data_IF_721145226174
#
_entry.id   IF_721145226174
#
_cell.length_a   1.000
_cell.length_b   1.000
_cell.length_c   1.000
_cell.angle_alpha   90.00
_cell.angle_beta   90.00
_cell.angle_gamma   90.00
#
_symmetry.space_group_name_H-M   'P 1'
#
loop_
_entity.id
_entity.type
_entity.pdbx_description
1 polymer ?
#
# COMPACT_ATOMS: atom_id res chain seq x y z
N UNK A 1 -12.28 -16.18 -9.57
CA UNK A 1 -12.36 -17.35 -8.17
C UNK A 1 -11.14 -17.09 -7.78
N UNK A 2 -10.00 -17.65 -8.45
CA UNK A 2 -8.90 -17.72 -7.49
C UNK A 2 -8.43 -15.99 -7.04
N UNK A 3 -8.94 -15.06 -7.61
CA UNK A 3 -8.53 -13.91 -7.87
C UNK A 3 -9.55 -13.44 -6.30
N UNK A 4 -10.30 -13.97 -5.71
CA UNK A 4 -11.26 -13.35 -4.82
C UNK A 4 -10.67 -13.82 -3.79
N UNK A 5 -10.41 -15.06 -3.58
CA UNK A 5 -9.20 -15.77 -2.21
C UNK A 5 -7.76 -14.51 -2.25
N UNK A 6 -7.08 -14.22 -3.13
CA UNK A 6 -6.52 -14.16 -3.06
C UNK A 6 -6.15 -12.55 -2.39
N UNK A 7 -7.69 -11.73 -2.94
CA UNK A 7 -8.29 -10.21 -2.89
C UNK A 7 -8.73 -10.68 -1.29
N UNK A 8 -8.74 -11.43 -0.57
CA UNK A 8 -9.72 -11.37 0.29
C UNK A 8 -8.27 -11.36 1.39
N UNK A 9 -7.29 -12.31 1.17
CA UNK A 9 -5.53 -12.08 1.84
C UNK A 9 -5.62 -10.77 2.23
N UNK A 10 -5.45 -10.03 0.79
CA UNK A 10 -4.55 -8.07 0.59
C UNK A 10 -6.15 -7.41 1.23
N UNK A 11 -7.04 -8.11 1.38
CA UNK A 11 -8.19 -6.86 2.19
C UNK A 11 -7.85 -7.06 3.46
N UNK A 12 -7.70 -8.31 4.14
CA UNK A 12 -7.53 -8.34 5.44
C UNK A 12 -6.26 -7.95 6.29
N UNK A 13 -4.64 -7.93 5.59
CA UNK A 13 -3.87 -7.40 5.63
C UNK A 13 -3.86 -5.97 5.86
N UNK A 14 -4.41 -5.36 4.37
CA UNK A 14 -4.77 -3.66 4.71
C UNK A 14 -6.01 -3.41 5.48
N UNK A 15 -6.79 -4.16 6.25
CA UNK A 15 -8.00 -3.54 7.16
C UNK A 15 -6.70 -3.54 8.47
N UNK A 16 -6.50 -4.84 8.78
CA UNK A 16 -5.79 -4.96 9.88
C UNK A 16 -4.40 -4.03 10.22
N UNK A 17 -3.93 -3.77 8.92
CA UNK A 17 -2.42 -2.53 9.56
C UNK A 17 -3.12 -1.59 9.53
N UNK A 18 -4.45 -1.02 9.69
CA UNK A 18 -5.00 0.14 10.03
C UNK A 18 -5.48 -0.12 12.04
N UNK A 19 -5.83 -1.10 12.05
CA UNK A 19 -6.06 -1.53 13.68
C UNK A 19 -6.84 -2.98 13.92
N UNK A 20 -6.40 -3.17 15.01
CA UNK A 20 -6.76 -4.50 14.93
C UNK A 20 -8.44 -4.49 14.67
N UNK A 21 -9.00 -5.80 14.68
CA UNK A 21 -10.66 -5.82 14.04
C UNK A 21 -11.25 -7.43 14.24
N UNK A 22 -12.42 -7.73 14.72
CA UNK A 22 -12.79 -9.09 14.83
C UNK A 22 -13.05 -9.32 13.05
N UNK A 23 -13.39 -11.14 12.91
CA UNK A 23 -14.06 -11.26 11.76
C UNK A 23 -15.39 -10.48 11.16
N UNK A 24 -16.12 -10.55 11.98
CA UNK A 24 -17.41 -9.69 11.44
C UNK A 24 -16.93 -7.83 11.26
N UNK A 25 -16.32 -7.18 11.71
CA UNK A 25 -15.86 -6.24 11.63
C UNK A 25 -15.24 -5.83 10.60
N UNK A 26 -14.33 -7.15 10.02
CA UNK A 26 -13.52 -6.82 8.41
C UNK A 26 -14.74 -7.37 7.20
N UNK A 27 -15.68 -7.93 7.77
CA UNK A 27 -16.72 -8.12 7.09
C UNK A 27 -17.21 -7.03 6.91
N UNK A 28 -17.44 -6.17 7.49
CA UNK A 28 -18.31 -5.07 7.25
C UNK A 28 -17.51 -4.20 6.98
N UNK A 29 -16.16 -3.87 6.90
CA UNK A 29 -15.69 -3.00 6.50
C UNK A 29 -15.58 -3.16 4.94
N UNK A 30 -15.20 -4.46 4.44
CA UNK A 30 -15.22 -5.02 3.07
C UNK A 30 -16.11 -4.48 2.24
N UNK A 31 -17.64 -4.30 3.19
CA UNK A 31 -18.81 -4.16 2.43
C UNK A 31 -18.47 -2.56 2.30
N UNK A 32 -18.47 -1.98 3.11
CA UNK A 32 -18.65 -0.16 3.34
C UNK A 32 -17.52 -0.17 2.13
N UNK A 33 -16.49 -0.44 1.98
CA UNK A 33 -15.34 0.10 0.81
C UNK A 33 -15.89 -0.08 -0.35
N UNK A 34 -16.25 -1.43 -0.40
CA UNK A 34 -16.88 -1.32 -1.66
C UNK A 34 -17.97 -0.92 -2.16
N UNK A 35 -18.94 -0.07 -1.17
CA UNK A 35 -20.37 -0.18 -1.83
C UNK A 35 -20.97 -0.95 -1.39
N UNK A 36 -21.06 -1.60 -0.61
CA UNK A 36 -22.12 -2.96 -0.72
C UNK A 36 -21.69 -4.23 -1.90
N UNK A 37 -21.00 -3.71 -2.72
CA UNK A 37 -20.68 -4.98 -3.81
C UNK A 37 -20.15 -6.12 -3.37
N UNK A 38 -19.72 -6.30 -2.49
CA UNK A 38 -18.86 -7.65 -1.95
C UNK A 38 -18.78 -7.64 -0.67
N UNK A 39 -19.56 -8.41 0.19
CA UNK A 39 -19.71 -8.81 1.60
C UNK A 39 -19.36 -10.63 1.37
N UNK A 40 -17.75 -10.60 2.21
CA UNK A 40 -17.33 -12.32 1.91
C UNK A 40 -18.01 -12.75 2.97
N UNK A 41 -18.13 -14.17 2.88
CA UNK A 41 -19.20 -14.85 3.78
C UNK A 41 -18.16 -15.37 4.79
N UNK A 42 -18.89 -15.52 6.08
CA UNK A 42 -18.07 -15.85 6.68
C UNK A 42 -17.20 -17.67 6.82
N UNK A 43 -17.63 -17.80 5.97
CA UNK A 43 -17.50 -19.56 5.99
C UNK A 43 -15.74 -19.28 4.89
N UNK A 44 -15.78 -17.92 4.30
CA UNK A 44 -14.43 -17.43 3.64
C UNK A 44 -13.73 -16.76 4.69
N UNK A 45 -14.13 -15.73 5.56
CA UNK A 45 -12.78 -15.21 6.19
C UNK A 45 -12.63 -15.91 7.10
N UNK A 46 -13.24 -16.28 8.38
CA UNK A 46 -13.16 -17.25 9.70
C UNK A 46 -11.96 -18.39 9.21
N UNK A 47 -12.15 -19.06 8.11
CA UNK A 47 -11.15 -20.28 8.08
C UNK A 47 -9.81 -19.24 7.55
N UNK A 48 -9.89 -18.65 6.51
CA UNK A 48 -8.62 -17.15 5.93
C UNK A 48 -7.90 -16.90 7.18
N UNK A 49 -8.52 -16.47 8.47
CA UNK A 49 -8.19 -15.51 9.73
C UNK A 49 -7.34 -17.10 10.33
N UNK A 50 -7.78 -18.17 10.75
CA UNK A 50 -7.36 -18.98 11.38
C UNK A 50 -5.76 -19.46 10.52
N UNK A 51 -6.34 -19.50 9.04
CA UNK A 51 -5.08 -19.78 8.46
C UNK A 51 -3.81 -19.26 8.70
N UNK A 52 -4.05 -17.67 8.60
CA UNK A 52 -3.09 -16.71 8.43
C UNK A 52 -2.64 -16.15 10.24
N UNK A 53 -2.96 -17.02 11.05
CA UNK A 53 -3.09 -17.02 12.26
C UNK A 53 -1.44 -18.17 12.58
N UNK A 54 -2.19 -19.26 12.28
CA UNK A 54 -1.06 -20.51 11.99
C UNK A 54 -0.06 -20.00 11.32
N UNK A 55 -0.05 -19.40 10.13
CA UNK A 55 1.39 -18.56 9.39
C UNK A 55 2.09 -17.73 10.06
N UNK A 56 1.61 -17.21 11.20
CA UNK A 56 2.17 -16.38 12.61
C UNK A 56 2.10 -14.65 11.56
N UNK A 57 1.06 -14.74 10.61
CA UNK A 57 0.60 -13.45 10.09
C UNK A 57 -0.05 -12.46 10.69
N UNK A 58 -1.02 -13.16 11.41
CA UNK A 58 -1.77 -12.87 12.54
C UNK A 58 -1.44 -13.07 14.24
N UNK A 59 -2.72 -12.56 14.69
CA UNK A 59 -2.17 -13.09 16.33
C UNK A 59 -3.99 -12.57 16.86
N UNK A 60 -4.71 -13.42 17.38
CA UNK A 60 -5.48 -13.31 17.95
C UNK A 60 -5.46 -12.66 19.43
N UNK A 61 -6.07 -11.33 19.72
CA UNK A 61 -5.99 -10.59 21.30
C UNK A 61 -7.04 -11.30 21.89
N UNK A 62 -7.03 -10.94 23.32
CA UNK A 62 -8.33 -11.67 23.94
C UNK A 62 -9.68 -11.35 23.87
N UNK A 63 -9.49 -10.35 23.05
CA UNK A 63 -11.01 -9.84 22.80
C UNK A 63 -11.75 -10.08 21.55
N UNK A 64 -11.00 -10.95 20.82
CA UNK A 64 -11.23 -11.62 19.79
C UNK A 64 -11.02 -10.96 18.61
N UNK A 65 -10.09 -9.63 18.32
CA UNK A 65 -9.81 -9.20 17.50
C UNK A 65 -8.05 -9.80 16.90
N UNK A 66 -8.11 -9.27 15.72
CA UNK A 66 -6.77 -10.06 15.30
C UNK A 66 -5.96 -8.81 15.30
N UNK A 67 -4.46 -9.23 14.78
CA UNK A 67 -3.53 -7.87 14.56
C UNK A 67 -2.41 -8.35 14.05
N UNK A 68 -1.98 -7.67 13.20
CA UNK A 68 -0.91 -7.82 12.41
C UNK A 68 0.42 -8.18 13.35
N UNK A 69 1.15 -9.79 13.16
CA UNK A 69 2.43 -9.50 13.73
C UNK A 69 3.38 -8.75 13.19
N UNK A 70 4.77 -8.72 14.33
CA UNK A 70 5.68 -8.03 13.23
C UNK A 70 6.18 -8.78 11.99
N UNK A 71 6.08 -9.89 12.08
CA UNK A 71 6.58 -11.05 11.20
C UNK A 71 5.52 -10.05 9.54
N UNK A 72 4.59 -10.02 10.36
CA UNK A 72 3.77 -9.79 8.64
C UNK A 72 4.32 -8.13 8.42
N UNK A 73 4.05 -7.64 9.27
CA UNK A 73 5.13 -6.44 8.58
C UNK A 73 6.06 -6.10 7.85
N UNK A 74 6.96 -7.18 8.36
CA UNK A 74 8.07 -7.29 7.30
C UNK A 74 7.96 -8.04 6.37
N UNK A 75 7.17 -9.20 6.14
CA UNK A 75 6.94 -9.88 4.71
C UNK A 75 6.36 -9.89 4.22
N UNK A 76 4.99 -9.06 4.57
CA UNK A 76 4.09 -8.29 3.23
C UNK A 76 4.78 -6.75 2.96
N UNK A 77 5.75 -7.02 2.54
CA UNK A 77 6.62 -5.20 1.44
C UNK A 77 5.34 -4.85 0.74
N UNK A 78 4.47 -3.61 1.43
CA UNK A 78 4.11 -3.11 0.51
C UNK A 78 4.40 -2.21 -0.46
N UNK A 79 4.45 -2.90 -1.97
CA UNK A 79 4.59 -1.54 -2.98
C UNK A 79 4.27 -0.26 -2.58
N UNK A 80 2.94 -0.35 -1.68
CA UNK A 80 2.50 1.01 -2.43
C UNK A 80 2.50 2.35 -1.05
N UNK A 81 3.67 1.48 -0.95
CA UNK A 81 4.06 2.25 0.85
C UNK A 81 3.00 2.19 2.13
N UNK A 82 2.57 1.43 2.24
CA UNK A 82 1.88 1.26 3.12
C UNK A 82 2.75 1.10 4.62
N UNK A 83 1.84 1.60 5.82
CA UNK A 83 2.14 1.79 7.22
C UNK A 83 3.00 0.33 7.38
N UNK A 84 4.41 0.63 8.12
CA UNK A 84 4.94 -0.20 8.44
C UNK A 84 5.96 -0.92 7.97
N UNK A 85 5.92 -0.60 6.74
CA UNK A 85 7.30 -0.48 5.37
C UNK A 85 8.40 0.09 5.97
N UNK A 86 9.36 -0.53 5.57
CA UNK A 86 10.95 -0.16 5.81
C UNK A 86 10.90 0.85 5.16
N UNK A 87 12.19 1.41 6.08
CA UNK A 87 12.65 2.99 5.85
C UNK A 87 13.47 3.07 4.27
N UNK A 88 13.41 3.69 3.65
CA UNK A 88 13.77 3.56 2.13
C UNK A 88 15.11 4.12 2.28
N UNK A 89 15.99 3.45 1.33
CA UNK A 89 17.04 3.75 1.37
C UNK A 89 17.16 4.82 0.42
N UNK A 90 18.46 5.43 0.05
CA UNK A 90 18.63 6.96 -1.22
C UNK A 90 17.98 5.97 -2.82
N UNK A 91 18.51 4.90 -2.43
CA UNK A 91 18.27 4.38 -4.02
C UNK A 91 16.72 4.41 -3.97
N UNK A 92 16.17 3.45 -3.14
CA UNK A 92 14.57 3.42 -3.47
C UNK A 92 13.98 4.51 -3.69
N UNK A 93 14.11 5.78 -2.96
CA UNK A 93 13.90 7.21 -3.37
C UNK A 93 14.27 7.77 -4.87
N UNK A 94 15.59 7.24 -5.12
CA UNK A 94 15.81 7.81 -6.56
C UNK A 94 14.77 6.79 -7.84
N UNK A 95 14.95 5.45 -7.84
CA UNK A 95 14.32 4.75 -8.28
C UNK A 95 12.65 4.99 -8.81
N UNK A 96 12.15 5.51 -7.27
CA UNK A 96 10.51 5.95 -7.29
C UNK A 96 10.57 7.06 -8.38
N UNK A 97 11.34 7.99 -7.83
CA UNK A 97 11.16 9.33 -8.77
C UNK A 97 11.41 9.10 -10.44
N UNK A 98 12.33 8.28 -10.51
CA UNK A 98 12.42 7.71 -11.87
C UNK A 98 11.00 7.06 -12.38
N UNK A 99 10.58 6.64 -11.54
CA UNK A 99 9.24 5.71 -12.59
C UNK A 99 8.23 7.00 -12.15
N UNK A 100 7.96 8.19 -11.59
CA UNK A 100 6.99 9.23 -11.50
C UNK A 100 7.19 10.56 -12.76
N UNK A 101 8.75 10.09 -12.87
CA UNK A 101 9.35 11.31 -14.13
C UNK A 101 8.65 10.63 -15.89
N UNK A 102 8.81 9.22 -15.30
CA UNK A 102 8.36 8.57 -16.38
C UNK A 102 6.82 8.46 -16.73
N UNK A 103 6.09 8.58 -15.49
CA UNK A 103 4.68 8.41 -16.13
C UNK A 103 4.14 10.17 -16.45
N UNK A 104 4.89 11.11 -15.37
CA UNK A 104 4.91 12.33 -16.18
C UNK A 104 5.01 12.58 -17.80
N UNK A 105 5.99 11.78 -18.00
CA UNK A 105 6.88 12.12 -19.76
C UNK A 105 5.29 11.03 -20.37
N UNK A 106 4.78 10.35 -19.93
CA UNK A 106 3.88 9.88 -20.72
C UNK A 106 2.23 10.53 -20.58
N UNK A 107 2.16 11.18 -19.39
CA UNK A 107 1.07 12.08 -19.36
C UNK A 107 1.22 13.12 -20.30
N UNK A 108 2.42 13.55 -20.49
CA UNK A 108 2.43 14.71 -21.11
C UNK A 108 2.42 14.51 -22.72
N UNK A 109 2.96 13.32 -23.28
CA UNK A 109 3.10 12.71 -24.76
C UNK A 109 1.49 12.54 -25.08
N UNK A 110 0.63 12.15 -24.47
CA UNK A 110 -0.91 11.58 -24.28
C UNK A 110 -1.87 13.07 -24.49
N UNK A 111 -1.13 14.23 -23.65
CA UNK A 111 -2.07 15.29 -23.47
C UNK A 111 -1.25 16.30 -22.86
N UNK A 112 -0.84 17.41 -23.43
CA UNK A 112 0.14 18.54 -22.98
C UNK A 112 -0.52 19.10 -21.62
N UNK A 113 -2.11 19.35 -21.73
CA UNK A 113 -2.38 20.32 -20.93
C UNK A 113 -2.78 19.55 -19.39
N UNK A 114 -2.28 18.55 -19.15
CA UNK A 114 -2.03 17.74 -17.68
C UNK A 114 -0.45 18.07 -17.05
N UNK A 115 0.23 18.57 -17.91
CA UNK A 115 1.55 18.80 -17.28
C UNK A 115 1.92 20.29 -17.26
N UNK A 116 0.89 20.93 -18.13
CA UNK A 116 1.21 22.38 -18.65
C UNK A 116 1.23 23.63 -17.21
N UNK A 117 0.15 23.14 -16.49
CA UNK A 117 -0.19 24.01 -15.52
C UNK A 117 0.96 23.74 -14.32
N UNK A 118 1.71 22.83 -14.03
CA UNK A 118 2.43 22.55 -13.24
C UNK A 118 4.15 22.52 -13.54
N UNK A 119 4.36 23.60 -14.64
CA UNK A 119 5.43 23.98 -14.82
C UNK A 119 6.83 24.33 -14.12
N UNK A 120 5.85 25.43 -13.18
CA UNK A 120 6.76 25.91 -12.49
C UNK A 120 7.51 24.92 -11.17
N UNK A 121 6.10 24.11 -10.92
CA UNK A 121 6.29 23.73 -9.61
C UNK A 121 7.88 22.30 -10.17
N UNK A 122 7.66 21.69 -11.06
CA UNK A 122 8.38 20.86 -12.07
C UNK A 122 9.56 21.70 -11.93
N UNK A 123 10.02 22.75 -12.55
CA UNK A 123 11.15 23.08 -12.68
C UNK A 123 12.13 23.32 -11.27
N UNK A 124 11.12 23.58 -10.12
CA UNK A 124 11.19 24.05 -8.55
C UNK A 124 12.56 22.36 -8.44
N UNK A 125 11.40 21.26 -8.71
CA UNK A 125 11.82 20.09 -7.88
C UNK A 125 12.89 19.48 -8.61
N UNK A 126 12.96 19.90 -10.06
CA UNK A 126 14.23 19.53 -11.13
C UNK A 126 15.60 20.65 -10.38
N UNK A 127 15.20 22.15 -10.02
CA UNK A 127 16.42 22.61 -9.32
C UNK A 127 16.95 22.21 -8.44
N UNK A 128 15.76 21.51 -7.53
CA UNK A 128 16.36 21.05 -6.11
C UNK A 128 17.24 19.80 -6.17
N UNK A 129 16.69 19.09 -7.14
CA UNK A 129 17.27 17.92 -7.25
C UNK A 129 18.90 17.99 -8.19
N UNK A 130 19.03 19.10 -8.82
CA UNK A 130 20.22 19.38 -9.61
C UNK A 130 21.34 20.30 -8.01
N UNK A 131 20.82 20.60 -7.47
CA UNK A 131 21.70 21.22 -6.62
C UNK A 131 22.15 20.09 -5.71
N UNK A 132 21.54 19.21 -5.48
CA UNK A 132 22.27 18.37 -4.32
C UNK A 132 23.80 17.65 -5.37
N UNK A 133 23.71 18.09 -6.57
CA UNK A 133 24.84 17.36 -7.33
C UNK A 133 25.55 18.12 -8.07
N UNK A 134 25.08 19.51 -8.41
CA UNK A 134 25.47 20.27 -9.19
C UNK A 134 26.46 21.21 -8.38
N UNK A 135 26.74 21.72 -6.76
CA UNK A 135 27.42 21.92 -5.86
C UNK A 135 28.27 21.61 -5.65
N UNK A 136 28.38 19.79 -5.68
CA UNK A 136 29.66 19.04 -5.49
C UNK A 136 30.42 18.75 -5.85
N UNK A 137 30.39 19.81 -7.28
CA UNK A 137 32.33 20.32 -7.61
C UNK A 137 33.39 20.26 -6.40
N UNK A 138 32.33 20.27 -5.30
CA UNK A 138 33.42 20.88 -4.18
C UNK A 138 34.39 19.66 -4.02
#
# INVERSE_FOLDING_TARGET
MMHRRRGLRTWIVSILANAPKNGAEIMDEIETMTQGLWRPSPGSVYPLLDQMTQEELLKKRDDGRYELTPKAKEELEWPFGMPGRKAQTVEDMLNEMVGYASYLEDLSRSDRTKIAPYRETIKKVADRLAALVGTGKT
#
